data_IF_084332039774
#
_entry.id   IF_084332039774
#
_cell.length_a   1.000
_cell.length_b   1.000
_cell.length_c   1.000
_cell.angle_alpha   90.00
_cell.angle_beta   90.00
_cell.angle_gamma   90.00
#
_symmetry.space_group_name_H-M   'P 1'
#
loop_
_entity.id
_entity.type
_entity.pdbx_description
1 polymer ?
#
# COMPACT_ATOMS: atom_id res chain seq x y z
N UNK A 1 -46.42 -24.04 20.72
CA UNK A 1 -45.19 -24.26 20.04
C UNK A 1 -45.07 -24.62 18.82
N UNK A 2 -44.49 -24.27 17.87
CA UNK A 2 -44.31 -24.22 16.54
C UNK A 2 -42.75 -23.95 16.53
N UNK A 3 -41.63 -24.55 16.74
CA UNK A 3 -40.15 -24.14 16.08
C UNK A 3 -39.74 -24.72 14.95
N UNK A 4 -40.50 -23.80 13.99
CA UNK A 4 -39.94 -23.88 12.12
C UNK A 4 -38.24 -23.35 12.69
N UNK A 5 -37.36 -24.47 12.27
CA UNK A 5 -35.79 -24.42 12.26
C UNK A 5 -36.26 -24.36 10.79
N UNK A 6 -35.52 -23.27 10.39
CA UNK A 6 -35.24 -22.56 9.30
C UNK A 6 -33.64 -23.64 8.74
N UNK A 7 -33.61 -24.75 8.41
CA UNK A 7 -32.65 -25.14 7.58
C UNK A 7 -32.25 -24.92 6.26
N UNK A 8 -31.11 -23.93 6.59
CA UNK A 8 -30.50 -22.96 5.55
C UNK A 8 -29.78 -24.47 4.61
N UNK A 9 -29.90 -24.67 3.81
CA UNK A 9 -29.73 -25.90 2.40
C UNK A 9 -28.73 -25.27 1.81
N UNK A 10 -27.68 -25.71 2.23
CA UNK A 10 -26.02 -25.36 1.74
C UNK A 10 -25.99 -25.88 0.27
N UNK A 11 -27.19 -26.98 -0.49
CA UNK A 11 -27.32 -26.92 -1.69
C UNK A 11 -27.74 -25.24 -2.87
N UNK A 12 -29.02 -24.52 -1.85
CA UNK A 12 -28.91 -23.31 -2.08
C UNK A 12 -28.28 -22.26 -2.31
N UNK A 13 -27.03 -22.36 -1.27
CA UNK A 13 -25.99 -21.18 -1.35
C UNK A 13 -25.01 -21.64 -2.12
N UNK A 14 -24.81 -23.17 -2.68
CA UNK A 14 -23.85 -23.58 -3.31
C UNK A 14 -24.18 -23.74 -4.43
N UNK A 15 -25.55 -23.55 -4.97
CA UNK A 15 -26.40 -23.02 -6.50
C UNK A 15 -26.16 -21.55 -6.70
N UNK A 16 -26.49 -20.91 -5.62
CA UNK A 16 -26.26 -19.55 -5.74
C UNK A 16 -24.77 -18.75 -5.92
N UNK A 17 -24.16 -19.04 -5.50
CA UNK A 17 -22.92 -19.22 -5.59
C UNK A 17 -22.10 -19.80 -6.80
N UNK A 18 -22.23 -20.89 -7.20
CA UNK A 18 -22.27 -21.55 -8.52
C UNK A 18 -22.86 -20.64 -9.94
N UNK A 19 -24.04 -20.75 -9.62
CA UNK A 19 -24.79 -19.26 -10.47
C UNK A 19 -24.09 -18.86 -10.66
N UNK A 20 -23.38 -17.63 -9.45
CA UNK A 20 -22.59 -16.09 -9.82
C UNK A 20 -21.86 -16.24 -10.29
N UNK A 21 -20.55 -17.59 -10.74
CA UNK A 21 -19.69 -17.99 -11.34
C UNK A 21 -19.49 -18.27 -12.36
N UNK A 22 -20.89 -18.94 -12.66
CA UNK A 22 -21.33 -19.33 -14.32
C UNK A 22 -22.12 -18.35 -14.99
N UNK A 23 -23.00 -17.30 -14.25
CA UNK A 23 -23.73 -16.57 -15.14
C UNK A 23 -23.87 -14.99 -14.44
N UNK A 24 -23.04 -14.69 -13.84
CA UNK A 24 -22.72 -13.46 -12.95
C UNK A 24 -22.55 -12.36 -14.53
N UNK A 25 -23.17 -11.25 -14.17
CA UNK A 25 -22.39 -10.26 -15.08
C UNK A 25 -20.84 -9.95 -14.90
N UNK A 26 -19.58 -10.04 -16.14
CA UNK A 26 -18.22 -9.97 -15.57
C UNK A 26 -17.42 -9.36 -14.04
N UNK A 27 -18.76 -8.34 -14.11
CA UNK A 27 -18.31 -7.75 -13.02
C UNK A 27 -18.29 -7.99 -11.45
N UNK A 28 -19.15 -9.28 -11.05
CA UNK A 28 -19.47 -9.69 -10.00
C UNK A 28 -18.77 -11.06 -10.01
N UNK A 29 -18.30 -11.29 -11.19
CA UNK A 29 -16.68 -12.94 -11.44
C UNK A 29 -15.91 -11.89 -11.09
N UNK A 30 -15.32 -10.59 -11.38
CA UNK A 30 -14.12 -9.82 -11.34
C UNK A 30 -14.11 -9.49 -10.05
N UNK A 31 -14.63 -9.35 -9.23
CA UNK A 31 -15.25 -9.06 -7.75
C UNK A 31 -14.80 -10.00 -7.09
N UNK A 32 -15.76 -11.26 -7.23
CA UNK A 32 -15.59 -12.51 -6.42
C UNK A 32 -14.23 -12.61 -6.65
N UNK A 33 -13.24 -12.56 -7.62
CA UNK A 33 -12.03 -13.15 -8.07
C UNK A 33 -10.98 -12.25 -7.33
N UNK A 34 -11.11 -10.92 -7.66
CA UNK A 34 -10.15 -9.65 -6.69
C UNK A 34 -10.40 -10.39 -4.84
N UNK A 35 -11.94 -9.88 -4.81
CA UNK A 35 -11.90 -10.39 -3.24
C UNK A 35 -11.53 -11.36 -2.31
N UNK A 36 -11.68 -12.92 -3.03
CA UNK A 36 -11.57 -13.84 -2.97
C UNK A 36 -9.68 -14.54 -2.77
N UNK A 37 -9.03 -13.34 -3.59
CA UNK A 37 -7.47 -13.50 -3.79
C UNK A 37 -6.95 -12.56 -2.81
N UNK A 38 -7.50 -11.38 -2.54
CA UNK A 38 -7.35 -10.68 -1.21
C UNK A 38 -7.70 -11.24 -0.03
N UNK A 39 -8.62 -12.13 -0.04
CA UNK A 39 -8.79 -12.83 1.27
C UNK A 39 -7.92 -14.00 1.76
N UNK A 40 -7.43 -14.70 0.64
CA UNK A 40 -5.99 -15.80 0.74
C UNK A 40 -4.49 -14.72 1.11
N UNK A 41 -4.63 -13.44 0.70
CA UNK A 41 -3.56 -12.75 1.17
C UNK A 41 -3.79 -12.55 3.11
N UNK A 42 -5.01 -12.42 3.20
CA UNK A 42 -5.47 -11.78 4.57
C UNK A 42 -5.35 -13.47 5.84
N UNK A 43 -5.66 -14.51 4.90
CA UNK A 43 -5.52 -15.69 5.57
C UNK A 43 -4.15 -16.32 5.60
N UNK A 44 -3.27 -15.95 4.80
CA UNK A 44 -1.78 -16.23 5.06
C UNK A 44 -1.10 -15.54 5.42
N UNK A 45 -1.61 -14.22 5.63
CA UNK A 45 -0.89 -12.85 6.80
C UNK A 45 -1.35 -13.28 8.22
N UNK A 46 -2.65 -13.71 8.50
CA UNK A 46 -3.19 -14.01 9.76
C UNK A 46 -2.46 -15.28 10.18
N UNK A 47 -2.34 -16.35 9.27
CA UNK A 47 -1.59 -17.15 9.48
C UNK A 47 0.25 -17.32 9.81
N UNK A 48 0.49 -16.34 9.40
CA UNK A 48 2.41 -15.83 9.29
C UNK A 48 2.14 -14.99 11.03
N UNK A 49 1.19 -14.43 11.32
CA UNK A 49 0.81 -13.57 12.67
C UNK A 49 0.93 -14.29 13.43
N UNK A 50 0.15 -16.21 13.14
CA UNK A 50 0.05 -16.70 14.37
C UNK A 50 0.48 -17.71 14.50
N UNK A 51 1.47 -18.35 13.59
CA UNK A 51 2.61 -19.11 13.51
C UNK A 51 3.95 -18.72 13.14
N UNK A 52 4.09 -17.83 12.53
CA UNK A 52 5.09 -17.47 11.70
C UNK A 52 5.52 -18.48 10.36
N UNK A 53 5.75 -17.75 9.15
CA UNK A 53 6.00 -18.12 8.31
C UNK A 53 7.21 -18.12 7.56
N UNK A 54 7.86 -19.01 6.83
CA UNK A 54 9.58 -18.74 6.20
C UNK A 54 8.72 -18.01 4.84
N UNK A 55 9.91 -16.75 4.60
CA UNK A 55 9.92 -15.76 3.55
C UNK A 55 9.42 -16.50 2.61
N UNK A 56 9.77 -17.82 1.92
CA UNK A 56 10.11 -18.39 0.51
C UNK A 56 8.22 -18.74 0.25
N UNK A 57 7.82 -18.93 1.31
CA UNK A 57 6.07 -19.90 1.52
C UNK A 57 5.45 -18.56 1.31
N UNK A 58 6.21 -17.15 1.81
CA UNK A 58 5.22 -16.21 1.52
C UNK A 58 5.08 -15.36 0.20
N UNK A 59 6.38 -16.01 -0.17
CA UNK A 59 6.41 -15.58 -1.70
C UNK A 59 6.17 -16.42 -2.48
N UNK A 60 5.77 -17.50 -2.46
CA UNK A 60 5.08 -18.39 -3.53
C UNK A 60 4.17 -18.23 -3.72
N UNK A 61 3.38 -18.19 -2.48
CA UNK A 61 1.73 -17.89 -2.01
C UNK A 61 1.51 -16.31 -3.00
N UNK A 62 2.26 -15.64 -2.30
CA UNK A 62 1.86 -14.07 -3.22
C UNK A 62 2.24 -13.95 -4.71
N UNK A 63 3.42 -14.79 -5.16
CA UNK A 63 3.16 -14.95 -6.99
C UNK A 63 2.21 -15.76 -7.77
N UNK A 64 1.99 -16.68 -6.61
CA UNK A 64 0.65 -17.54 -7.07
C UNK A 64 -0.44 -16.70 -7.08
N UNK A 65 -0.55 -15.75 -6.67
CA UNK A 65 -1.71 -14.94 -6.52
C UNK A 65 -1.58 -13.72 -7.81
N UNK A 66 -0.54 -13.13 -7.52
CA UNK A 66 -0.40 -12.13 -8.66
C UNK A 66 -0.39 -12.90 -10.31
N UNK A 67 0.13 -13.83 -10.52
CA UNK A 67 -0.01 -14.97 -11.65
C UNK A 67 -1.13 -15.35 -11.86
N UNK A 68 -1.78 -15.43 -10.92
CA UNK A 68 -3.23 -15.60 -11.02
C UNK A 68 -3.98 -14.36 -11.67
N UNK A 69 -3.93 -13.17 -11.15
CA UNK A 69 -4.63 -11.84 -11.04
C UNK A 69 -4.45 -11.46 -12.87
N UNK A 70 -3.19 -11.72 -13.26
CA UNK A 70 -2.87 -11.15 -14.25
C UNK A 70 -3.07 -12.44 -15.57
N UNK A 71 -3.50 -13.63 -15.20
CA UNK A 71 -3.67 -14.29 -16.79
C UNK A 71 -5.11 -14.29 -16.26
N UNK A 72 -5.96 -13.62 -15.19
CA UNK A 72 -7.55 -13.63 -15.45
C UNK A 72 -7.64 -11.79 -15.95
N UNK A 73 -6.47 -11.32 -16.77
CA UNK A 73 -6.17 -10.75 -17.71
C UNK A 73 -6.03 -9.18 -16.93
N UNK A 74 -5.73 -8.53 -15.34
CA UNK A 74 -5.64 -7.58 -14.59
C UNK A 74 -3.94 -7.26 -14.94
N UNK A 75 -3.73 -6.63 -15.76
CA UNK A 75 -2.41 -6.27 -15.92
C UNK A 75 -1.95 -4.83 -16.70
N UNK A 76 -1.19 -4.26 -16.60
CA UNK A 76 -0.78 -2.96 -16.68
C UNK A 76 -1.42 -2.14 -17.75
N UNK A 77 -1.42 -3.11 -19.21
CA UNK A 77 -1.49 -2.82 -19.96
C UNK A 77 -0.56 -1.58 -21.12
N UNK A 78 0.43 -1.52 -20.96
CA UNK A 78 1.37 -1.02 -21.13
C UNK A 78 1.99 -1.05 -22.51
N UNK A 79 3.13 -0.15 -23.27
CA UNK A 79 3.46 -0.20 -24.39
C UNK A 79 4.41 -1.21 -24.74
N UNK A 80 4.94 -1.53 -23.25
CA UNK A 80 5.94 -2.95 -23.64
C UNK A 80 5.74 -4.23 -23.97
N UNK A 81 6.67 -4.85 -24.40
CA UNK A 81 6.43 -6.20 -25.22
C UNK A 81 5.48 -7.37 -23.65
N UNK A 82 4.38 -8.14 -24.27
CA UNK A 82 3.46 -9.06 -23.68
C UNK A 82 4.45 -9.34 -22.89
N UNK A 83 5.40 -10.19 -22.44
CA UNK A 83 6.31 -10.69 -21.38
C UNK A 83 6.75 -9.38 -20.55
N UNK A 84 7.35 -8.51 -20.99
CA UNK A 84 7.64 -7.48 -20.06
C UNK A 84 6.38 -6.97 -19.52
N UNK A 85 5.42 -6.59 -19.95
CA UNK A 85 3.80 -6.08 -19.44
C UNK A 85 3.38 -7.24 -18.21
N UNK A 86 3.77 -8.55 -18.47
CA UNK A 86 3.29 -9.47 -17.57
C UNK A 86 4.39 -9.42 -16.37
N UNK A 87 5.68 -9.42 -16.38
CA UNK A 87 6.45 -9.51 -15.45
C UNK A 87 6.27 -8.07 -14.74
N UNK A 88 5.96 -7.11 -14.83
CA UNK A 88 6.46 -5.79 -14.17
C UNK A 88 4.81 -5.72 -13.66
N UNK A 89 3.91 -6.42 -14.22
CA UNK A 89 2.13 -6.42 -13.55
C UNK A 89 2.27 -6.94 -12.09
N UNK A 90 3.22 -8.70 -12.23
CA UNK A 90 3.59 -9.34 -11.75
C UNK A 90 4.08 -8.71 -10.27
N UNK A 91 5.24 -7.67 -11.09
CA UNK A 91 6.43 -7.46 -10.12
C UNK A 91 5.39 -5.64 -9.05
N UNK A 92 4.72 -5.32 -9.44
CA UNK A 92 3.59 -4.85 -9.44
C UNK A 92 2.67 -5.21 -8.35
N UNK A 93 2.02 -5.95 -8.55
CA UNK A 93 1.36 -6.39 -7.38
C UNK A 93 2.07 -6.86 -6.20
N UNK A 94 2.83 -7.99 -6.61
CA UNK A 94 4.14 -8.24 -5.49
C UNK A 94 5.07 -6.70 -4.84
N UNK A 95 5.02 -5.92 -5.57
CA UNK A 95 5.64 -4.58 -4.71
C UNK A 95 4.95 -3.99 -3.94
N UNK A 96 3.87 -3.33 -4.39
CA UNK A 96 2.48 -2.43 -3.55
C UNK A 96 2.34 -3.31 -2.91
N UNK A 97 1.71 -4.40 -2.71
CA UNK A 97 1.40 -5.34 -1.79
C UNK A 97 2.28 -5.36 -0.19
N UNK A 98 3.64 -5.62 -1.03
CA UNK A 98 4.49 -5.55 0.46
C UNK A 98 4.68 -4.04 0.74
N UNK A 99 4.81 -3.25 -0.12
CA UNK A 99 4.87 -1.75 0.55
C UNK A 99 3.44 -1.50 1.40
N UNK A 100 2.77 -1.76 1.41
CA UNK A 100 1.37 -1.55 2.24
C UNK A 100 1.88 -2.42 3.76
N UNK A 101 2.07 -3.26 4.04
CA UNK A 101 2.52 -4.47 4.55
C UNK A 101 3.60 -3.78 5.88
N UNK A 102 4.99 -3.12 4.67
CA UNK A 102 5.99 -2.87 5.05
C UNK A 102 5.52 -1.14 6.46
N UNK A 103 5.06 -0.33 5.67
CA UNK A 103 4.00 0.51 5.81
C UNK A 103 2.92 0.89 7.45
N UNK A 104 2.83 -0.53 7.65
CA UNK A 104 2.13 -0.99 8.76
C UNK A 104 3.24 -1.24 9.82
N UNK A 105 3.95 -0.12 10.03
CA UNK A 105 4.74 -0.20 11.36
C UNK A 105 4.64 0.85 12.47
N UNK A 106 3.71 1.88 12.45
CA UNK A 106 2.92 2.69 13.38
C UNK A 106 1.44 3.17 13.22
N UNK A 107 0.85 2.81 14.41
CA UNK A 107 -0.57 3.67 14.60
C UNK A 107 -0.70 4.92 13.49
N UNK A 108 -2.03 3.74 12.84
CA UNK A 108 -2.60 4.92 11.81
C UNK A 108 -1.92 5.19 10.53
N UNK A 109 -0.48 5.06 10.34
CA UNK A 109 -0.13 4.84 9.25
C UNK A 109 -0.35 4.16 8.09
N UNK A 110 -0.48 3.01 7.82
CA UNK A 110 -1.11 2.59 6.62
C UNK A 110 -2.35 2.35 6.82
N UNK A 111 -3.38 2.11 7.38
CA UNK A 111 -4.85 2.43 7.46
C UNK A 111 -5.31 4.09 7.16
N UNK A 112 -4.60 4.96 7.21
CA UNK A 112 -4.63 6.24 7.20
C UNK A 112 -4.85 6.56 5.89
N UNK A 113 -3.38 6.30 4.74
CA UNK A 113 -2.77 6.55 3.52
C UNK A 113 -3.67 5.42 3.09
N UNK A 114 -3.66 4.18 2.80
CA UNK A 114 -5.21 3.56 2.21
C UNK A 114 -6.39 4.59 2.31
N UNK A 115 -6.38 4.81 3.30
CA UNK A 115 -7.88 5.41 3.22
C UNK A 115 -7.84 6.83 2.16
N UNK A 116 -6.41 7.50 2.11
CA UNK A 116 -6.58 8.47 1.14
C UNK A 116 -5.70 8.50 -0.01
N UNK A 117 -5.75 7.13 -0.23
CA UNK A 117 -5.29 6.59 -1.57
C UNK A 117 -6.15 5.83 -2.23
N UNK A 118 -7.46 5.10 -1.35
CA UNK A 118 -8.33 4.55 -2.01
C UNK A 118 -9.58 5.67 -2.43
N UNK A 119 -10.00 6.61 -1.68
CA UNK A 119 -11.00 7.77 -2.17
C UNK A 119 -9.82 8.35 -2.99
N UNK A 120 -8.52 8.64 -3.58
CA UNK A 120 -8.39 8.79 -4.38
C UNK A 120 -8.32 8.35 -5.86
N UNK A 121 -8.43 6.99 -5.76
CA UNK A 121 -9.19 6.21 -6.65
C UNK A 121 -10.13 6.35 -6.94
N UNK A 122 -11.27 6.28 -6.17
CA UNK A 122 -12.74 6.43 -6.13
C UNK A 122 -12.80 7.75 -7.06
N UNK A 123 -11.99 8.45 -6.47
CA UNK A 123 -12.31 10.15 -7.25
C UNK A 123 -11.97 9.71 -8.74
N UNK A 124 -10.59 9.91 -9.54
CA UNK A 124 -10.46 9.42 -10.48
C UNK A 124 -11.42 8.61 -11.75
N UNK A 125 -11.40 6.95 -10.36
CA UNK A 125 -12.67 6.27 -11.30
C UNK A 125 -13.85 6.46 -11.44
N UNK A 126 -14.85 7.41 -10.83
CA UNK A 126 -15.91 8.48 -10.83
C UNK A 126 -15.84 9.55 -12.03
N UNK A 127 -14.76 10.16 -12.20
CA UNK A 127 -14.41 11.16 -12.93
C UNK A 127 -14.00 10.40 -14.84
N UNK A 128 -13.90 9.32 -14.45
CA UNK A 128 -13.62 8.33 -15.66
C UNK A 128 -14.66 7.15 -15.89
N UNK A 129 -15.89 7.23 -15.61
CA UNK A 129 -16.76 6.44 -15.38
C UNK A 129 -16.32 4.93 -15.17
N UNK A 130 -15.71 4.93 -14.27
CA UNK A 130 -15.27 3.29 -13.76
C UNK A 130 -16.00 2.99 -12.54
N UNK A 131 -17.01 2.53 -12.77
CA UNK A 131 -17.95 2.28 -11.36
C UNK A 131 -17.85 1.12 -10.84
N UNK A 132 -16.93 0.04 -11.19
CA UNK A 132 -16.32 -0.87 -10.21
C UNK A 132 -15.31 -0.56 -9.33
N UNK A 133 -14.40 0.17 -10.26
CA UNK A 133 -12.89 0.81 -9.56
C UNK A 133 -13.71 1.58 -8.72
N UNK A 134 -14.93 2.73 -8.94
CA UNK A 134 -14.74 3.68 -7.86
C UNK A 134 -15.86 3.02 -6.69
N UNK A 135 -16.66 1.64 -6.83
CA UNK A 135 -17.44 0.76 -6.26
C UNK A 135 -16.44 -0.04 -4.66
N UNK A 136 -15.05 -0.65 -5.49
CA UNK A 136 -14.45 -0.96 -4.73
C UNK A 136 -13.67 -0.04 -3.58
N UNK A 137 -13.08 1.10 -4.35
CA UNK A 137 -12.44 2.22 -3.78
C UNK A 137 -12.97 2.72 -2.70
N UNK A 138 -14.52 3.14 -3.06
CA UNK A 138 -15.09 4.06 -2.02
C UNK A 138 -15.50 3.40 -0.40
N UNK A 139 -15.92 1.62 -1.11
CA UNK A 139 -15.66 0.83 0.19
C UNK A 139 -14.63 0.84 0.91
N UNK A 140 -13.67 0.23 0.24
CA UNK A 140 -12.45 0.36 1.10
C UNK A 140 -11.75 1.57 1.70
N UNK A 141 -12.10 2.61 1.08
CA UNK A 141 -12.09 3.90 2.41
C UNK A 141 -12.95 4.37 3.71
N UNK A 142 -14.02 3.42 2.89
CA UNK A 142 -14.77 3.50 4.52
C UNK A 142 -14.47 2.62 5.26
N UNK A 143 -14.14 1.34 4.73
CA UNK A 143 -14.06 0.49 5.90
C UNK A 143 -12.21 0.64 6.33
N UNK A 144 -11.53 1.70 5.83
CA UNK A 144 -9.86 1.90 6.35
C UNK A 144 -10.29 2.90 7.47
N UNK A 145 -11.33 4.04 7.20
CA UNK A 145 -12.14 4.77 7.92
C UNK A 145 -12.41 4.59 9.31
N UNK A 146 -13.34 3.64 9.11
CA UNK A 146 -13.45 2.89 10.09
C UNK A 146 -12.88 1.96 11.37
N UNK A 147 -12.17 1.45 10.28
CA UNK A 147 -10.65 0.76 11.11
C UNK A 147 -10.02 1.27 12.15
N UNK A 148 -9.51 2.85 11.00
CA UNK A 148 -8.68 4.09 11.63
C UNK A 148 -9.50 4.58 12.87
N UNK A 149 -10.15 4.55 13.28
CA UNK A 149 -11.42 5.22 14.55
C UNK A 149 -10.12 4.11 15.88
N UNK A 150 -10.11 3.03 15.43
CA UNK A 150 -9.76 2.20 16.83
C UNK A 150 -8.00 2.09 16.50
N UNK A 151 -7.77 2.20 15.29
CA UNK A 151 -6.22 2.00 14.86
C UNK A 151 -5.17 3.15 15.33
N UNK A 152 -5.97 4.53 15.21
CA UNK A 152 -5.22 5.88 15.24
C UNK A 152 -4.88 5.77 16.64
N UNK A 153 -3.38 6.44 16.64
CA UNK A 153 -2.70 6.23 18.06
C UNK A 153 -3.39 6.79 18.75
N UNK A 154 -3.47 6.01 20.17
CA UNK A 154 -3.04 4.78 20.64
C UNK A 154 -3.86 3.66 20.03
N UNK A 155 -3.07 3.27 19.45
CA UNK A 155 -4.31 2.20 18.71
C UNK A 155 -5.03 1.49 19.71
N UNK A 156 -6.16 0.80 19.53
CA UNK A 156 -6.47 -0.41 20.89
C UNK A 156 -6.86 -2.03 19.90
N UNK A 157 -7.07 -1.78 18.31
CA UNK A 157 -6.36 -2.69 17.47
C UNK A 157 -5.46 -2.46 16.61
N UNK A 158 -4.46 -3.56 16.16
CA UNK A 158 -3.55 -3.49 15.40
C UNK A 158 -3.98 -4.08 13.98
N UNK A 159 -3.37 -3.62 12.91
CA UNK A 159 -3.40 -4.41 11.23
C UNK A 159 -3.46 -5.52 11.42
N UNK A 160 -1.86 -5.96 11.46
CA UNK A 160 -1.15 -7.28 11.37
C UNK A 160 -0.48 -7.78 10.03
N UNK A 161 -0.33 -8.68 9.58
CA UNK A 161 0.09 -8.91 8.36
C UNK A 161 -0.93 -9.38 7.96
N UNK A 162 -2.26 -10.19 8.17
CA UNK A 162 -3.45 -10.28 7.72
C UNK A 162 -4.39 -9.40 7.05
N UNK A 163 -4.49 -8.12 7.74
CA UNK A 163 -4.89 -6.90 7.27
C UNK A 163 -3.96 -5.89 5.89
N UNK A 164 -2.93 -5.95 6.69
CA UNK A 164 -1.86 -5.14 5.58
C UNK A 164 -1.65 -5.58 4.62
N UNK A 165 -1.77 -6.51 4.26
CA UNK A 165 -1.71 -7.75 2.65
C UNK A 165 -3.13 -7.70 2.07
N UNK A 166 -3.94 -7.56 2.83
CA UNK A 166 -5.09 -7.54 1.83
C UNK A 166 -5.59 -5.94 1.19
N UNK A 167 -5.27 -5.22 2.09
CA UNK A 167 -5.09 -3.78 2.26
C UNK A 167 -4.63 -3.48 0.51
N UNK A 168 -3.00 -4.34 0.92
CA UNK A 168 -1.81 -3.42 -0.34
C UNK A 168 -2.42 -4.31 -1.54
N UNK A 169 -2.41 -5.80 -1.34
CA UNK A 169 -3.16 -6.12 -2.63
C UNK A 169 -4.62 -5.34 -3.39
N UNK A 170 -5.37 -5.01 -2.68
CA UNK A 170 -6.39 -4.22 -3.30
C UNK A 170 -5.94 -2.91 -3.86
N UNK A 171 -5.66 -2.21 -2.95
CA UNK A 171 -4.49 -0.99 -3.88
C UNK A 171 -3.66 -1.36 -4.89
N UNK A 172 -2.77 -2.25 -5.04
CA UNK A 172 -2.19 -3.05 -6.35
C UNK A 172 -3.64 -3.29 -7.64
N UNK A 173 -4.09 -3.95 -7.23
CA UNK A 173 -5.72 -4.06 -7.97
C UNK A 173 -5.89 -2.87 -8.75
N UNK A 174 -6.50 -1.88 -7.95
CA UNK A 174 -7.04 -0.87 -8.13
C UNK A 174 -5.97 0.35 -8.82
N UNK A 175 -5.02 0.18 -8.65
CA UNK A 175 -4.00 0.69 -9.42
C UNK A 175 -3.57 0.00 -10.92
N UNK A 176 -3.78 -0.80 -11.11
CA UNK A 176 -3.67 -1.32 -12.14
C UNK A 176 -4.85 -1.22 -13.21
N UNK A 177 -6.35 -1.29 -12.69
CA UNK A 177 -7.30 -0.71 -12.74
C UNK A 177 -7.55 0.24 -13.19
N UNK A 178 -6.77 1.53 -12.67
CA UNK A 178 -6.46 2.74 -12.89
C UNK A 178 -6.72 2.82 -14.01
N UNK A 179 -7.59 3.87 -14.63
CA UNK A 179 -7.84 4.30 -16.10
C UNK A 179 -8.05 5.84 -15.90
N UNK A 180 -7.60 6.66 -17.46
CA UNK A 180 -7.31 8.62 -16.89
C UNK A 180 -7.93 8.21 -18.87
N UNK A 181 -8.88 9.93 -18.73
CA UNK A 181 -9.51 10.69 -19.86
C UNK A 181 -8.35 10.15 -20.77
N UNK A 182 -6.89 10.81 -20.37
CA UNK A 182 -5.70 10.91 -21.50
C UNK A 182 -4.92 10.28 -21.39
N UNK A 183 -4.76 8.78 -22.34
CA UNK A 183 -3.78 7.88 -22.15
C UNK A 183 -2.50 8.39 -22.70
N UNK A 184 -2.24 9.30 -22.26
CA UNK A 184 -0.04 9.02 -22.45
C UNK A 184 0.97 8.97 -21.36
N UNK A 185 2.04 8.67 -21.84
CA UNK A 185 3.09 8.22 -21.13
C UNK A 185 2.67 8.53 -19.56
N UNK A 186 2.93 10.10 -18.94
CA UNK A 186 2.65 10.21 -17.72
C UNK A 186 1.54 10.13 -17.10
N UNK A 187 0.67 9.51 -17.43
CA UNK A 187 -0.75 9.08 -16.93
C UNK A 187 -0.31 7.49 -16.31
N UNK A 188 0.47 6.88 -16.77
CA UNK A 188 0.39 5.67 -16.85
C UNK A 188 0.92 5.30 -15.37
N UNK A 189 2.21 6.28 -15.15
CA UNK A 189 2.38 6.55 -13.34
C UNK A 189 1.53 7.37 -12.18
N UNK A 190 0.16 7.65 -12.69
CA UNK A 190 -0.50 8.26 -11.69
C UNK A 190 -1.15 7.22 -10.50
N UNK A 191 -0.78 5.93 -10.76
CA UNK A 191 -1.32 4.92 -10.06
C UNK A 191 0.17 4.80 -8.87
N UNK A 192 1.28 5.38 -9.05
CA UNK A 192 2.20 5.57 -8.32
C UNK A 192 2.21 6.72 -7.51
N UNK A 193 1.67 8.23 -8.22
CA UNK A 193 1.44 9.08 -7.35
C UNK A 193 0.80 8.70 -6.51
N UNK A 194 -0.71 8.37 -6.65
CA UNK A 194 -1.79 7.65 -5.58
C UNK A 194 -1.09 7.21 -4.40
N UNK A 195 0.39 6.21 -4.67
CA UNK A 195 0.90 5.48 -3.68
C UNK A 195 2.17 5.60 -3.20
N UNK A 196 2.23 7.04 -3.43
CA UNK A 196 3.55 7.90 -3.48
C UNK A 196 4.09 7.41 -2.05
N UNK A 197 3.15 7.30 -1.17
CA UNK A 197 3.56 7.64 0.31
C UNK A 197 4.37 5.93 0.63
N UNK A 198 3.86 4.81 0.53
CA UNK A 198 4.04 3.36 0.82
C UNK A 198 5.33 3.26 -0.26
N UNK A 199 4.80 3.91 -1.49
CA UNK A 199 6.17 3.61 -2.12
C UNK A 199 7.62 4.37 -1.99
N UNK A 200 7.32 5.97 -1.90
CA UNK A 200 8.91 6.17 -0.98
C UNK A 200 9.24 5.61 0.03
N UNK A 201 8.63 5.36 1.18
CA UNK A 201 9.01 4.31 2.42
C UNK A 201 9.65 3.12 1.62
N UNK A 202 9.25 2.12 0.95
CA UNK A 202 9.84 0.97 0.92
C UNK A 202 10.90 1.13 -0.21
N UNK A 203 10.56 2.26 -0.90
CA UNK A 203 12.20 2.78 -1.92
C UNK A 203 13.24 2.65 -0.82
N UNK A 204 13.27 3.50 0.02
CA UNK A 204 14.02 4.26 1.08
C UNK A 204 14.77 3.15 1.88
N UNK A 205 13.67 2.20 2.39
CA UNK A 205 13.90 1.39 3.15
C UNK A 205 15.16 0.37 2.15
N UNK A 206 14.76 0.23 1.34
CA UNK A 206 15.34 -0.53 0.14
C UNK A 206 16.64 -0.09 0.03
N UNK A 207 16.93 1.08 -0.32
CA UNK A 207 17.90 2.04 -0.83
C UNK A 207 18.88 2.16 -0.10
N UNK A 208 18.33 2.46 1.32
CA UNK A 208 19.56 2.88 2.68
C UNK A 208 19.61 1.49 2.94
N UNK A 209 19.01 0.07 2.90
CA UNK A 209 19.80 -1.12 3.46
C UNK A 209 20.83 -1.76 2.50
N UNK A 210 20.73 -1.56 1.00
CA UNK A 210 21.91 -2.02 -0.07
C UNK A 210 22.97 -1.28 0.13
N UNK A 211 22.79 0.36 0.20
CA UNK A 211 24.13 1.49 0.49
C UNK A 211 24.62 0.67 1.44
N UNK A 212 24.00 0.09 2.84
CA UNK A 212 24.86 -0.22 3.80
C UNK A 212 25.10 -1.95 3.58
N UNK A 213 25.28 -2.37 2.53
CA UNK A 213 25.11 -3.87 2.70
C UNK A 213 24.30 -4.65 3.43
N UNK A 214 23.06 -4.11 3.80
CA UNK A 214 21.99 -5.06 4.44
C UNK A 214 20.54 -5.30 3.61
N UNK A 215 20.88 -6.45 4.18
CA UNK A 215 19.31 -7.06 2.94
C UNK A 215 18.14 -6.35 3.28
N UNK A 216 17.47 -6.04 2.22
CA UNK A 216 16.51 -5.35 2.41
C UNK A 216 15.47 -6.30 3.29
N UNK A 217 15.27 -7.34 3.10
CA UNK A 217 14.47 -8.22 3.70
C UNK A 217 14.77 -8.27 5.57
N UNK A 218 15.38 -7.72 5.84
CA UNK A 218 16.11 -7.67 7.15
C UNK A 218 14.98 -6.79 8.09
N UNK A 219 14.23 -6.91 9.00
CA UNK A 219 13.77 -6.11 9.67
C UNK A 219 13.76 -5.08 10.35
N UNK A 220 13.73 -3.92 10.58
CA UNK A 220 14.41 -2.76 10.38
C UNK A 220 13.58 -1.47 11.32
N UNK A 221 13.94 -0.50 11.91
CA UNK A 221 13.31 0.83 12.22
C UNK A 221 14.04 1.99 11.03
N UNK A 222 14.20 2.01 9.78
CA UNK A 222 14.81 2.78 8.90
C UNK A 222 13.53 3.40 7.96
N UNK A 223 12.12 2.85 8.23
CA UNK A 223 11.07 3.75 7.32
C UNK A 223 10.89 5.31 7.76
N UNK A 224 10.30 6.05 6.79
CA UNK A 224 9.87 7.43 7.04
C UNK A 224 9.35 7.85 8.33
N UNK A 225 8.45 7.13 8.90
CA UNK A 225 7.81 6.97 10.39
C UNK A 225 8.54 7.06 11.20
N UNK A 226 9.99 6.19 11.33
CA UNK A 226 10.68 5.98 12.50
C UNK A 226 11.92 7.34 12.17
N UNK A 227 12.33 7.80 10.74
CA UNK A 227 13.43 8.89 10.61
C UNK A 227 12.11 10.03 10.70
N UNK A 228 11.41 10.42 10.68
CA UNK A 228 10.71 11.30 11.12
C UNK A 228 10.24 11.30 12.49
N UNK A 229 10.52 10.40 13.29
CA UNK A 229 10.83 10.44 14.75
C UNK A 229 12.22 10.74 15.11
N UNK A 230 13.07 10.38 14.65
CA UNK A 230 14.50 10.54 14.50
C UNK A 230 14.69 11.69 14.41
N UNK A 231 14.41 12.50 13.98
CA UNK A 231 14.33 14.02 13.82
C UNK A 231 13.36 14.93 15.17
N UNK A 232 13.12 14.17 15.84
CA UNK A 232 12.39 14.97 17.05
C UNK A 232 10.45 15.01 16.67
N UNK A 233 9.96 14.18 15.73
CA UNK A 233 8.46 14.42 15.62
C UNK A 233 7.99 13.55 16.48
N UNK A 234 6.79 13.56 17.18
CA UNK A 234 6.06 12.57 17.84
C UNK A 234 5.36 11.48 16.83
N UNK A 235 4.66 10.76 17.31
CA UNK A 235 4.30 9.31 16.32
C UNK A 235 2.84 9.65 15.79
N UNK A 236 1.80 10.99 16.50
CA UNK A 236 1.03 11.81 15.47
C UNK A 236 1.41 12.56 14.78
N UNK A 237 2.68 13.55 15.13
CA UNK A 237 3.08 14.26 14.14
C UNK A 237 3.79 13.68 12.79
N UNK A 238 4.17 12.72 13.16
CA UNK A 238 5.16 11.75 11.82
C UNK A 238 3.80 11.39 11.00
N UNK A 239 3.11 10.76 11.47
CA UNK A 239 1.67 10.19 11.32
C UNK A 239 0.80 11.37 10.10
N UNK A 240 0.05 12.24 10.66
CA UNK A 240 -0.45 13.32 10.28
C UNK A 240 0.84 14.14 8.87
N UNK A 241 1.71 14.47 9.23
CA UNK A 241 2.83 14.36 7.70
C UNK A 241 2.53 13.61 6.49
N UNK A 242 2.95 12.24 7.31
CA UNK A 242 2.94 11.46 5.92
C UNK A 242 1.32 11.63 5.36
N UNK A 243 0.14 11.44 6.80
CA UNK A 243 -1.16 11.60 5.88
C UNK A 243 -1.12 13.16 4.77
N UNK A 244 -1.19 14.12 5.24
CA UNK A 244 -0.68 15.13 4.59
C UNK A 244 0.06 15.14 3.35
N UNK A 245 1.15 14.71 3.05
CA UNK A 245 1.96 14.63 2.13
C UNK A 245 1.16 13.38 0.75
N UNK A 246 0.35 12.00 1.73
CA UNK A 246 -0.98 11.51 1.01
C UNK A 246 -1.69 12.07 0.27
N UNK A 247 -2.40 12.87 0.87
CA UNK A 247 -3.68 14.00 0.04
C UNK A 247 -2.59 14.80 -0.82
N UNK A 248 -1.44 15.62 -0.65
CA UNK A 248 -1.18 16.34 -1.34
C UNK A 248 -0.53 15.58 -3.25
N UNK A 249 -0.53 14.31 -2.76
CA UNK A 249 0.34 13.17 -3.32
C UNK A 249 -1.40 12.79 -4.74
N UNK A 250 -2.35 12.51 -3.71
CA UNK A 250 -3.49 12.43 -4.32
C UNK A 250 -4.24 13.37 -4.78
N UNK A 251 -3.98 14.60 -4.39
CA UNK A 251 -4.47 15.80 -5.40
C UNK A 251 -3.62 15.90 -6.77
N UNK A 252 -2.44 15.72 -6.60
CA UNK A 252 -1.43 15.78 -7.82
C UNK A 252 -2.01 14.86 -8.80
N UNK A 253 -1.95 13.15 -8.53
CA UNK A 253 -2.40 12.08 -9.26
C UNK A 253 -3.78 12.92 -9.80
N UNK A 254 -5.07 13.37 -9.21
CA UNK A 254 -6.24 13.55 -9.71
C UNK A 254 -6.00 14.60 -10.80
N UNK A 255 -4.90 15.42 -10.57
CA UNK A 255 -4.72 17.01 -11.56
C UNK A 255 -4.26 16.03 -12.62
N UNK A 256 -2.89 15.12 -12.40
CA UNK A 256 -2.32 13.94 -13.49
C UNK A 256 -3.30 13.77 -14.40
N UNK A 257 -4.21 12.98 -14.03
CA UNK A 257 -5.54 12.22 -14.68
C UNK A 257 -6.22 12.62 -15.75
N UNK A 258 -6.10 14.10 -15.71
CA UNK A 258 -6.81 14.91 -16.61
C UNK A 258 -6.25 16.06 -17.73
N UNK A 259 -4.81 16.11 -16.79
CA UNK A 259 -3.38 17.07 -17.32
C UNK A 259 -3.31 16.49 -19.43
N UNK A 260 -3.12 17.67 -20.05
CA UNK A 260 -2.34 17.40 -20.97
C UNK A 260 -1.13 16.66 -20.83
N UNK A 261 -0.67 15.79 -22.05
CA UNK A 261 0.85 15.51 -21.65
C UNK A 261 1.86 16.31 -21.52
N UNK A 262 2.02 17.53 -21.90
CA UNK A 262 2.54 18.63 -21.62
C UNK A 262 2.75 19.07 -19.88
N UNK A 263 1.92 19.42 -19.52
CA UNK A 263 1.35 19.54 -18.11
C UNK A 263 1.73 18.33 -17.21
N UNK A 264 1.44 17.23 -17.83
CA UNK A 264 1.53 15.52 -17.15
C UNK A 264 2.83 15.43 -17.00
N UNK A 265 3.86 15.40 -17.83
CA UNK A 265 5.68 15.64 -17.50
C UNK A 265 5.76 16.42 -16.46
N UNK A 266 5.60 17.73 -16.32
CA UNK A 266 5.58 18.50 -15.50
C UNK A 266 5.29 18.14 -14.09
N UNK A 267 3.71 17.71 -13.82
CA UNK A 267 3.22 16.96 -13.03
C UNK A 267 4.30 15.97 -12.31
N UNK A 268 4.60 15.24 -13.25
CA UNK A 268 5.60 13.68 -12.92
C UNK A 268 6.63 14.15 -12.43
N UNK A 269 7.41 15.23 -12.79
CA UNK A 269 8.52 15.52 -12.45
C UNK A 269 8.63 16.08 -11.02
N UNK A 270 7.86 16.98 -10.87
CA UNK A 270 7.71 17.81 -9.77
C UNK A 270 7.11 16.91 -8.62
N UNK A 271 6.71 15.42 -8.69
CA UNK A 271 6.35 14.08 -7.58
C UNK A 271 7.82 13.89 -7.42
N UNK A 272 8.81 13.45 -8.53
CA UNK A 272 9.63 12.63 -8.67
C UNK A 272 10.87 13.41 -7.85
N UNK A 273 11.12 14.84 -7.99
CA UNK A 273 11.93 15.76 -7.59
C UNK A 273 11.58 15.93 -6.05
N UNK A 274 10.48 16.18 -5.85
CA UNK A 274 10.25 15.90 -4.33
C UNK A 274 10.49 14.88 -3.85
N UNK A 275 9.71 13.97 -4.37
CA UNK A 275 10.88 12.20 -3.78
C UNK A 275 11.82 12.05 -3.39
N UNK A 276 12.77 12.02 -4.34
CA UNK A 276 14.18 12.80 -4.52
C UNK A 276 14.60 14.03 -2.78
N UNK A 277 13.96 14.68 -3.28
CA UNK A 277 14.45 15.93 -2.60
C UNK A 277 14.40 15.30 -0.79
N UNK A 278 12.75 14.76 -0.68
CA UNK A 278 12.51 14.39 1.15
C UNK A 278 13.43 13.12 1.32
N UNK A 279 13.81 12.34 0.33
CA UNK A 279 15.15 10.87 0.72
C UNK A 279 16.29 11.57 1.06
N UNK A 280 16.67 12.04 0.04
CA UNK A 280 18.17 12.98 0.41
C UNK A 280 18.36 14.27 1.67
N UNK A 281 17.28 14.87 2.47
CA UNK A 281 17.36 15.42 3.71
C UNK A 281 16.51 14.50 4.69
N UNK A 282 15.74 13.30 4.55
CA UNK A 282 15.33 12.29 5.77
C UNK A 282 16.45 11.74 5.95
N UNK A 283 17.44 11.25 4.55
CA UNK A 283 18.09 10.09 5.08
C UNK A 283 20.03 11.47 5.62
N UNK A 284 20.25 12.35 5.01
CA UNK A 284 21.31 13.32 5.58
C UNK A 284 20.92 14.13 6.93
N UNK A 285 20.06 14.40 7.03
CA UNK A 285 19.43 14.63 8.62
C UNK A 285 19.44 13.59 9.84
N UNK A 286 19.03 12.81 9.69
CA UNK A 286 19.06 11.44 10.20
C UNK A 286 20.49 10.74 10.65
N UNK A 287 21.14 11.19 9.61
CA UNK A 287 22.57 10.53 9.57
C UNK A 287 23.50 11.76 11.01
N UNK A 288 23.45 12.93 10.34
CA UNK A 288 23.74 14.02 11.47
C UNK A 288 23.28 13.90 12.84
N UNK A 289 22.06 13.66 13.05
CA UNK A 289 21.21 13.79 14.74
C UNK A 289 22.02 12.42 15.14
N UNK A 290 22.07 11.21 14.31
CA UNK A 290 22.74 10.29 15.05
C UNK A 290 24.34 10.59 15.21
N UNK A 291 25.18 11.12 14.43
CA UNK A 291 26.49 11.80 14.61
C UNK A 291 26.34 12.28 15.88
N UNK A 292 26.07 13.43 15.83
CA UNK A 292 25.94 14.46 17.24
C UNK A 292 26.13 13.67 18.78
N UNK A 293 24.69 12.83 18.05
CA UNK A 293 24.47 11.69 19.72
C UNK A 293 25.05 11.29 20.23
N UNK A 294 26.26 10.26 19.09
CA UNK A 294 27.37 9.53 19.34
C UNK A 294 28.22 10.29 20.11
N UNK A 295 28.88 11.63 19.25
CA UNK A 295 29.89 12.63 20.32
C UNK A 295 28.92 13.07 21.06
N UNK A 296 28.08 13.27 21.82
CA UNK A 296 27.94 13.84 23.11
C UNK A 296 28.12 12.33 24.30
N UNK A 297 27.61 11.32 23.91
CA UNK A 297 27.83 10.27 24.53
C UNK A 297 29.13 9.70 24.92
N UNK A 298 30.16 9.77 24.04
CA UNK A 298 31.92 9.93 23.85
C UNK A 298 32.25 11.00 25.10
N UNK A 299 31.70 11.83 25.63
CA UNK A 299 32.12 13.33 26.26
C UNK A 299 31.91 13.06 27.62
N UNK A 300 31.09 11.66 28.44
CA UNK A 300 30.98 11.42 29.46
C UNK A 300 31.14 10.70 29.77
N UNK A 301 31.86 10.14 31.11
CA UNK A 301 32.21 10.32 32.20
C UNK A 301 33.32 11.36 33.09
N UNK A 302 32.81 12.40 32.92
CA UNK A 302 33.66 12.89 34.44
C UNK A 302 33.46 12.36 35.53
N UNK A 303 33.57 11.19 35.72
CA UNK A 303 34.32 10.76 36.93
C UNK A 303 33.41 11.73 38.19
N UNK A 304 32.83 11.59 38.71
CA UNK A 304 32.37 12.54 39.94
C UNK A 304 33.43 11.19 41.12
N UNK A 305 34.91 10.85 41.17
CA UNK A 305 35.55 10.82 41.95
C UNK A 305 35.76 11.94 43.32
N UNK A 306 35.34 11.16 44.00
CA UNK A 306 35.23 11.52 46.08
C UNK A 306 35.56 13.19 46.33
N UNK A 307 34.60 12.98 47.34
CA UNK A 307 34.26 14.54 48.14
C UNK A 307 33.45 14.10 49.32
#
# INVERSE_FOLDING_TARGET
>A
MVRRSSQFDGREVRLTIGNLLAQGDGLVRELIVVLGLALIFSAMGLIDDLRGLSPWLRFAVGLGIAVTLVAYGIRLQSPLPDAADVLLSVVWILGITNAFNLLDNIDGLAAGTAAVAATTFFLIALFNDQDYSALLAIGLAGAMLGFLRSNFHPATIYMGDAGSLFIGFLMAYLGLKMRTTVTEIPQLFAPLVVLGVAVLDTTMVVVSRLRRGVSPFTGGQDHLSHRLRRLGLSVRRSVSTLLLASVALGGLAVALSDAPATVGYWLLAAAVLSGVMATVLLTTKVARVTATDTETSNISPLRRDVG
#
